data_IF_191643471624
#
_entry.id   IF_191643471624
#
_cell.length_a   1.000
_cell.length_b   1.000
_cell.length_c   1.000
_cell.angle_alpha   90.00
_cell.angle_beta   90.00
_cell.angle_gamma   90.00
#
_symmetry.space_group_name_H-M   'P 1'
#
loop_
_entity.id
_entity.type
_entity.pdbx_description
1 polymer ?
#
# COMPACT_ATOMS: atom_id res chain seq x y z
N UNK A 1 -8.17 -42.92 -33.53
CA UNK A 1 -8.41 -41.97 -32.10
C UNK A 1 -7.35 -40.93 -31.65
N UNK A 2 -6.80 -39.89 -31.83
CA UNK A 2 -5.87 -39.08 -31.36
C UNK A 2 -6.32 -38.15 -29.93
N UNK A 3 -6.19 -38.18 -28.91
CA UNK A 3 -6.41 -37.62 -28.00
C UNK A 3 -5.71 -36.20 -27.75
N UNK A 4 -6.55 -35.22 -27.82
CA UNK A 4 -5.83 -33.93 -28.32
C UNK A 4 -5.79 -33.43 -26.13
N UNK A 5 -4.75 -33.60 -25.65
CA UNK A 5 -4.17 -33.17 -24.40
C UNK A 5 -4.16 -31.77 -24.49
N UNK A 6 -5.30 -30.69 -24.22
CA UNK A 6 -5.47 -29.70 -23.68
C UNK A 6 -4.78 -29.40 -22.16
N UNK A 7 -3.70 -28.55 -22.80
CA UNK A 7 -2.46 -28.12 -21.86
C UNK A 7 -2.75 -26.99 -21.35
N UNK A 8 -3.60 -26.93 -20.05
CA UNK A 8 -4.22 -25.98 -19.34
C UNK A 8 -2.89 -24.90 -18.97
N UNK A 9 -2.41 -23.79 -19.58
CA UNK A 9 -1.34 -23.12 -18.70
C UNK A 9 -2.29 -22.55 -17.70
N UNK A 10 -1.70 -22.75 -16.60
CA UNK A 10 -1.81 -21.82 -15.35
C UNK A 10 -1.37 -20.42 -15.85
N UNK A 11 -1.57 -19.77 -15.74
CA UNK A 11 -0.61 -18.05 -15.75
C UNK A 11 -0.83 -17.78 -14.01
N UNK A 12 0.11 -18.25 -13.53
CA UNK A 12 0.90 -17.87 -12.44
C UNK A 12 1.01 -16.68 -12.64
N UNK A 13 0.25 -15.99 -12.33
CA UNK A 13 0.48 -13.98 -12.10
C UNK A 13 1.56 -13.92 -10.58
N UNK A 14 2.48 -13.39 -10.98
CA UNK A 14 3.84 -13.64 -9.70
C UNK A 14 2.69 -12.50 -9.15
N UNK A 15 2.38 -12.95 -7.93
CA UNK A 15 2.28 -12.17 -6.66
C UNK A 15 3.35 -11.21 -6.07
N UNK A 16 3.24 -10.13 -6.37
CA UNK A 16 4.17 -9.67 -5.79
C UNK A 16 4.49 -8.96 -4.28
N UNK A 17 4.91 -9.92 -3.99
CA UNK A 17 5.27 -10.04 -2.03
C UNK A 17 6.10 -8.37 -2.39
N UNK A 18 5.40 -8.08 -1.55
CA UNK A 18 6.70 -6.41 -0.97
C UNK A 18 6.88 -7.39 0.32
N UNK A 19 7.31 -8.07 0.72
CA UNK A 19 7.77 -8.83 1.65
C UNK A 19 8.89 -8.07 1.54
N UNK A 20 9.08 -7.28 2.14
CA UNK A 20 10.79 -5.97 2.55
C UNK A 20 11.09 -4.99 1.62
N UNK A 21 10.29 -4.69 0.90
CA UNK A 21 10.71 -3.35 0.81
C UNK A 21 10.80 -1.93 1.76
N UNK A 22 11.96 -1.64 1.47
CA UNK A 22 12.72 -0.75 1.93
C UNK A 22 12.12 0.65 2.22
N UNK A 23 11.35 0.60 2.83
CA UNK A 23 10.45 1.80 2.79
C UNK A 23 11.48 3.32 2.42
N UNK A 24 12.50 3.32 3.54
CA UNK A 24 13.27 4.28 3.66
C UNK A 24 13.83 4.55 2.19
N UNK A 25 14.56 3.17 2.30
CA UNK A 25 14.77 3.44 0.12
C UNK A 25 14.41 4.15 -0.61
N UNK A 26 12.79 3.77 -0.61
CA UNK A 26 11.85 4.37 -1.69
C UNK A 26 11.07 5.32 -1.79
N UNK A 27 11.12 5.94 -0.04
CA UNK A 27 10.29 7.50 -0.13
C UNK A 27 11.39 8.30 0.17
N UNK A 28 13.01 8.08 0.48
CA UNK A 28 13.80 9.28 0.44
C UNK A 28 14.98 9.29 -0.24
N UNK A 29 15.74 7.81 -0.27
CA UNK A 29 17.19 7.55 -0.53
C UNK A 29 17.24 7.92 -1.63
N UNK A 30 16.15 6.96 -2.41
CA UNK A 30 15.82 7.49 -4.23
C UNK A 30 16.09 8.63 -5.14
N UNK A 31 15.36 9.51 -3.86
CA UNK A 31 15.11 11.13 -4.14
C UNK A 31 16.59 11.46 -3.82
N UNK A 32 16.99 11.58 -2.85
CA UNK A 32 18.29 11.89 -2.19
C UNK A 32 19.50 11.80 -3.22
N UNK A 33 19.37 10.57 -3.95
CA UNK A 33 20.29 10.41 -5.24
C UNK A 33 19.99 10.67 -6.56
N UNK A 34 19.17 11.15 -6.58
CA UNK A 34 18.32 11.03 -8.10
C UNK A 34 18.51 12.93 -8.39
N UNK A 35 18.79 14.23 -7.07
CA UNK A 35 18.34 15.20 -7.25
C UNK A 35 19.01 15.96 -6.34
N UNK A 36 19.40 17.56 -7.00
CA UNK A 36 20.75 18.43 -6.78
C UNK A 36 19.84 19.59 -6.15
N UNK A 37 18.86 19.55 -6.21
CA UNK A 37 18.07 21.37 -5.63
C UNK A 37 16.89 20.67 -4.49
N UNK A 38 16.27 21.58 -3.72
CA UNK A 38 15.15 21.40 -2.65
C UNK A 38 14.14 21.00 -3.67
N UNK A 39 13.82 22.26 -4.47
CA UNK A 39 12.22 21.84 -5.25
C UNK A 39 12.15 20.58 -6.07
N UNK A 40 13.33 19.79 -6.48
CA UNK A 40 13.32 18.98 -7.16
C UNK A 40 12.95 17.52 -6.22
N UNK A 41 13.91 17.63 -5.35
CA UNK A 41 14.10 16.40 -4.27
C UNK A 41 11.95 16.68 -3.53
N UNK A 42 11.71 17.78 -3.51
CA UNK A 42 10.06 17.49 -3.12
C UNK A 42 9.27 16.91 -4.28
N UNK A 43 9.33 17.51 -5.12
CA UNK A 43 9.21 17.02 -6.64
C UNK A 43 9.00 15.34 -6.32
N UNK A 44 10.26 14.85 -6.06
CA UNK A 44 10.31 13.18 -6.33
C UNK A 44 9.71 12.89 -5.08
N UNK A 45 9.70 13.37 -3.59
CA UNK A 45 8.80 12.99 -2.26
C UNK A 45 7.57 12.87 -3.29
N UNK A 46 6.83 13.64 -3.87
CA UNK A 46 5.57 13.75 -3.84
C UNK A 46 5.50 12.79 -5.17
N UNK A 47 5.90 12.65 -6.04
CA UNK A 47 6.09 11.50 -6.89
C UNK A 47 5.88 9.84 -6.43
N UNK A 48 6.78 10.10 -5.01
CA UNK A 48 7.21 8.72 -4.31
C UNK A 48 5.90 8.60 -3.36
N UNK A 49 4.63 9.60 -3.00
CA UNK A 49 3.82 9.77 -2.29
C UNK A 49 2.71 9.22 -3.15
N UNK A 50 3.22 9.82 -4.80
CA UNK A 50 1.57 9.20 -5.09
C UNK A 50 1.66 7.58 -5.82
N UNK A 51 2.95 7.33 -5.97
CA UNK A 51 3.03 5.69 -6.62
C UNK A 51 2.66 4.95 -5.14
N UNK A 52 2.90 5.28 -3.90
CA UNK A 52 2.90 4.91 -2.93
C UNK A 52 0.79 4.76 -2.39
N UNK A 53 0.74 5.76 -3.12
CA UNK A 53 -1.17 5.76 -2.73
C UNK A 53 -1.79 4.89 -3.63
N UNK A 54 -1.35 5.21 -4.81
CA UNK A 54 -1.28 3.92 -5.52
C UNK A 54 -1.32 2.37 -5.77
N UNK A 55 -0.56 2.20 -5.04
CA UNK A 55 0.21 0.71 -4.51
C UNK A 55 -0.91 0.62 -3.58
N UNK A 56 -1.97 0.89 -2.67
CA UNK A 56 -2.09 1.22 -1.76
C UNK A 56 -3.36 0.89 -2.16
N UNK A 57 -3.90 1.48 -3.18
CA UNK A 57 -5.54 1.89 -3.68
C UNK A 57 -5.56 -0.08 -4.03
N UNK A 58 -4.68 -0.25 -4.89
CA UNK A 58 -4.21 -1.83 -5.42
C UNK A 58 -4.47 -2.98 -3.99
N UNK A 59 -3.74 -2.52 -2.98
CA UNK A 59 -3.44 -3.67 -2.32
C UNK A 59 -4.94 -3.61 -1.27
N UNK A 60 -5.70 -2.61 -1.39
CA UNK A 60 -6.59 -2.52 -0.61
C UNK A 60 -8.17 -3.82 -1.48
N UNK A 61 -8.15 -3.52 -2.93
CA UNK A 61 -8.90 -3.91 -3.99
C UNK A 61 -8.39 -5.39 -3.84
N UNK A 62 -7.37 -5.39 -3.60
CA UNK A 62 -6.70 -7.43 -3.73
C UNK A 62 -7.52 -7.82 -2.11
N UNK A 63 -7.17 -7.43 -1.26
CA UNK A 63 -7.93 -7.15 0.18
C UNK A 63 -9.93 -7.05 0.27
N UNK A 64 -10.06 -6.94 -0.35
CA UNK A 64 -11.45 -6.89 -0.66
C UNK A 64 -11.51 -8.05 -1.27
N UNK A 65 -10.96 -8.57 -2.83
CA UNK A 65 -11.13 -9.71 -3.04
C UNK A 65 -10.84 -11.01 -2.45
N UNK A 66 -9.95 -10.82 -1.82
CA UNK A 66 -9.63 -12.06 -0.25
C UNK A 66 -11.14 -11.96 0.59
N UNK A 67 -10.80 -11.06 1.19
CA UNK A 67 -12.44 -11.29 2.25
C UNK A 67 -13.88 -11.98 1.47
N UNK A 68 -13.83 -11.48 0.00
CA UNK A 68 -14.90 -12.29 -0.79
C UNK A 68 -15.06 -13.58 -0.83
N UNK A 69 -13.24 -14.08 -1.03
CA UNK A 69 -13.34 -15.29 -1.24
C UNK A 69 -13.56 -16.19 0.22
N UNK A 70 -12.63 -15.73 1.11
CA UNK A 70 -12.65 -16.49 2.32
C UNK A 70 -14.32 -16.41 2.63
N UNK A 71 -15.07 -15.31 2.58
CA UNK A 71 -16.61 -15.37 2.85
C UNK A 71 -16.99 -16.51 2.24
N UNK A 72 -16.98 -16.60 0.80
CA UNK A 72 -17.66 -17.56 -0.23
C UNK A 72 -17.21 -19.35 0.62
N UNK A 73 -15.95 -19.61 0.95
CA UNK A 73 -15.69 -20.55 1.54
C UNK A 73 -15.98 -20.68 2.57
N UNK A 74 -16.56 -19.84 3.80
CA UNK A 74 -17.48 -20.53 5.15
C UNK A 74 -18.71 -20.09 4.47
N UNK A 75 -19.31 -19.98 3.67
CA UNK A 75 -20.67 -19.83 3.43
C UNK A 75 -21.14 -18.70 4.22
N UNK A 76 -20.24 -17.78 4.41
CA UNK A 76 -21.24 -16.40 4.93
C UNK A 76 -20.94 -15.10 3.95
N UNK A 77 -21.80 -14.56 4.46
CA UNK A 77 -22.37 -13.03 3.47
C UNK A 77 -20.90 -12.31 3.64
N UNK A 78 -20.21 -11.63 2.64
CA UNK A 78 -19.34 -10.75 2.75
C UNK A 78 -18.96 -9.41 3.47
N UNK A 79 -20.66 -8.56 3.07
CA UNK A 79 -21.01 -7.71 3.25
C UNK A 79 -20.00 -6.85 4.55
N UNK A 80 -20.82 -7.58 5.55
CA UNK A 80 -20.35 -6.88 6.86
C UNK A 80 -18.70 -6.80 7.56
N UNK A 81 -18.10 -7.54 6.57
CA UNK A 81 -16.81 -7.94 6.38
C UNK A 81 -16.34 -6.55 5.32
N UNK A 82 -16.53 -6.26 5.00
CA UNK A 82 -16.44 -5.54 3.85
C UNK A 82 -16.87 -4.03 4.15
N UNK A 83 -17.42 -3.96 4.52
CA UNK A 83 -17.81 -2.31 5.79
C UNK A 83 -16.87 -2.57 6.85
N UNK A 84 -16.59 -3.19 7.29
CA UNK A 84 -15.69 -3.15 8.54
C UNK A 84 -13.91 -2.50 7.95
N UNK A 85 -13.79 -2.85 6.64
CA UNK A 85 -12.63 -2.61 5.93
C UNK A 85 -12.54 -1.25 5.20
N UNK A 86 -13.68 -0.50 4.99
CA UNK A 86 -14.22 -0.17 4.39
C UNK A 86 -14.01 1.15 5.63
N UNK A 87 -14.37 1.02 6.86
CA UNK A 87 -14.57 2.01 8.12
C UNK A 87 -12.89 1.95 8.57
N UNK A 88 -12.27 0.95 8.76
CA UNK A 88 -11.34 0.64 9.03
C UNK A 88 -9.81 1.98 8.27
N UNK A 89 -10.64 1.54 6.80
CA UNK A 89 -9.31 2.19 5.40
C UNK A 89 -9.81 3.96 5.80
N UNK A 90 -11.08 3.68 6.16
CA UNK A 90 -11.57 5.68 6.16
C UNK A 90 -10.80 6.24 7.53
N UNK A 91 -11.05 5.12 8.26
CA UNK A 91 -10.30 5.63 9.63
C UNK A 91 -8.85 6.09 9.95
N UNK A 92 -7.89 4.98 9.37
CA UNK A 92 -6.81 5.04 9.07
C UNK A 92 -6.39 6.71 7.79
N UNK A 93 -6.74 6.52 6.56
CA UNK A 93 -6.58 7.52 5.87
C UNK A 93 -6.73 9.09 6.55
N UNK A 94 -7.34 9.00 7.82
CA UNK A 94 -7.66 10.72 8.71
C UNK A 94 -6.76 10.63 9.18
N UNK A 95 -6.19 9.43 9.78
CA UNK A 95 -5.03 9.45 10.94
C UNK A 95 -3.81 9.57 10.34
N UNK A 96 -3.43 8.86 8.94
CA UNK A 96 -2.24 9.31 7.99
C UNK A 96 -2.21 10.85 7.94
N UNK A 97 -3.34 11.37 7.06
CA UNK A 97 -3.38 12.91 6.92
C UNK A 97 -2.50 13.72 7.83
N UNK A 98 -3.36 13.44 8.84
CA UNK A 98 -3.37 14.10 10.59
C UNK A 98 -2.45 14.06 10.67
N UNK A 99 -1.03 12.94 11.26
CA UNK A 99 0.34 12.96 11.06
C UNK A 99 0.84 12.95 10.34
N UNK A 100 0.93 12.90 9.04
CA UNK A 100 1.41 13.62 8.23
C UNK A 100 1.56 15.66 8.20
N UNK A 101 0.96 15.91 8.53
CA UNK A 101 0.05 16.97 8.88
C UNK A 101 1.28 17.50 9.74
N UNK A 102 1.14 16.69 10.91
CA UNK A 102 1.95 16.64 12.39
C UNK A 102 3.56 17.02 12.28
N UNK A 103 3.76 16.21 11.39
CA UNK A 103 4.91 15.84 10.97
C UNK A 103 5.78 16.74 10.41
N UNK A 104 5.01 17.52 9.44
CA UNK A 104 5.56 18.68 8.34
C UNK A 104 5.68 19.81 8.96
N UNK A 105 4.96 19.72 9.97
CA UNK A 105 4.73 21.62 10.93
C UNK A 105 5.81 21.47 11.85
N UNK A 106 6.18 20.04 12.20
CA UNK A 106 7.32 19.88 13.22
C UNK A 106 8.73 20.50 12.46
N UNK A 107 8.77 20.90 10.98
CA UNK A 107 10.43 21.50 10.48
C UNK A 107 10.20 23.15 10.80
N UNK A 108 8.88 23.40 11.25
CA UNK A 108 8.75 25.14 12.11
C UNK A 108 8.98 26.26 10.83
N UNK A 109 8.74 26.18 9.88
CA UNK A 109 8.39 27.00 8.44
C UNK A 109 10.26 26.53 7.71
N UNK A 110 10.60 25.67 7.93
CA UNK A 110 11.93 25.27 7.16
C UNK A 110 12.12 24.51 6.25
N UNK A 111 13.06 24.40 5.36
CA UNK A 111 13.11 24.32 4.01
C UNK A 111 12.88 22.74 4.11
N UNK A 112 12.54 21.23 5.04
CA UNK A 112 11.69 20.13 4.87
C UNK A 112 10.62 20.44 4.80
N UNK A 113 9.68 21.60 5.10
CA UNK A 113 8.46 22.38 5.05
C UNK A 113 7.36 21.55 3.32
N UNK A 114 6.56 20.44 3.31
CA UNK A 114 6.26 20.16 2.11
C UNK A 114 6.65 18.97 1.74
N UNK A 115 8.09 18.81 1.93
CA UNK A 115 8.91 16.92 1.85
C UNK A 115 7.97 16.13 2.79
N UNK A 116 8.54 16.73 4.17
CA UNK A 116 7.74 15.77 5.23
C UNK A 116 6.63 15.19 4.90
N UNK A 117 5.92 15.45 4.64
CA UNK A 117 4.80 15.32 4.29
C UNK A 117 4.34 14.22 3.06
N UNK A 118 5.07 14.66 2.07
CA UNK A 118 5.25 13.57 1.04
C UNK A 118 5.74 12.75 1.37
N UNK A 119 6.84 12.24 2.17
CA UNK A 119 7.80 11.45 2.41
C UNK A 119 6.79 10.49 3.75
N UNK A 120 6.19 11.38 4.75
CA UNK A 120 5.10 10.53 5.86
C UNK A 120 4.25 9.89 5.00
N UNK A 121 3.61 10.26 3.83
CA UNK A 121 2.57 10.05 3.17
C UNK A 121 3.38 8.31 2.59
N UNK A 122 3.82 8.43 1.67
CA UNK A 122 4.65 7.51 1.04
C UNK A 122 5.23 6.55 1.93
N UNK A 123 5.70 6.76 3.28
CA UNK A 123 6.31 5.69 4.37
C UNK A 123 5.17 4.91 4.95
N UNK A 124 3.45 6.21 5.68
CA UNK A 124 2.68 5.10 6.32
C UNK A 124 1.56 4.19 5.19
N UNK A 125 1.46 4.86 3.53
CA UNK A 125 1.07 4.55 2.47
C UNK A 125 1.73 2.62 2.75
N UNK A 126 2.95 2.75 2.34
CA UNK A 126 3.63 1.49 2.18
C UNK A 126 3.53 0.41 3.91
N UNK A 127 3.04 1.21 5.02
CA UNK A 127 3.13 -0.01 6.21
C UNK A 127 1.57 -0.44 6.22
N UNK A 128 0.82 0.61 5.89
CA UNK A 128 -0.87 -0.32 5.30
C UNK A 128 -0.71 -1.36 4.22
N UNK A 129 0.04 -1.19 3.02
CA UNK A 129 0.31 -2.54 2.34
C UNK A 129 0.63 -3.64 3.40
N UNK A 130 1.24 -3.37 4.08
CA UNK A 130 2.32 -4.42 5.12
C UNK A 130 1.48 -5.15 6.06
N UNK A 131 0.38 -4.30 6.55
CA UNK A 131 -0.79 -4.54 7.39
C UNK A 131 -1.66 -5.32 6.49
N UNK A 132 -2.31 -4.89 5.55
CA UNK A 132 -3.20 -5.98 4.90
C UNK A 132 -2.60 -7.54 4.58
N UNK A 133 -1.14 -7.27 3.94
CA UNK A 133 -0.33 -8.64 3.88
C UNK A 133 -0.10 -9.63 5.12
N UNK A 134 0.11 -8.77 6.25
CA UNK A 134 -0.03 -9.42 7.42
C UNK A 134 -2.28 -9.94 7.75
N UNK A 135 -2.41 -8.85 7.79
CA UNK A 135 -3.97 -9.43 8.06
C UNK A 135 -4.26 -10.72 6.86
N UNK A 136 -4.11 -10.96 5.64
CA UNK A 136 -4.28 -11.64 4.82
C UNK A 136 -3.23 -13.18 5.63
N UNK A 137 -2.04 -12.96 5.60
CA UNK A 137 -1.62 -13.66 6.57
C UNK A 137 -1.77 -14.64 7.16
N UNK A 138 -1.95 -13.85 8.79
CA UNK A 138 -1.78 -14.45 9.89
C UNK A 138 -3.23 -14.53 10.30
N UNK A 139 -4.44 -13.72 9.49
CA UNK A 139 -5.48 -13.66 10.23
C UNK A 139 -6.83 -14.84 9.47
N UNK A 140 -6.39 -14.54 8.24
CA UNK A 140 -7.31 -15.33 7.08
C UNK A 140 -6.60 -16.31 6.97
N UNK A 141 -5.24 -16.65 7.05
CA UNK A 141 -4.76 -18.07 7.04
C UNK A 141 -3.91 -18.49 5.60
N UNK A 142 -3.51 -17.82 5.00
CA UNK A 142 -3.42 -18.09 3.39
C UNK A 142 -2.07 -17.82 3.26
N UNK A 143 -1.34 -19.29 2.81
CA UNK A 143 0.11 -19.15 2.94
C UNK A 143 1.19 -18.58 2.46
#
# INVERSE_FOLDING_TARGET
MRALLLALAMLVVPSAVFAGTDIVAVCYKDCEAQTHSNPEYKACLTRAADKADAALNQAYKVMQDKIRAGAKEMDQPADTHLEDLKASQKYWINFRDANCTLEDNLAFGGTAMGGNYSACLCALSYERINDFERMAKDVMGEP
#
